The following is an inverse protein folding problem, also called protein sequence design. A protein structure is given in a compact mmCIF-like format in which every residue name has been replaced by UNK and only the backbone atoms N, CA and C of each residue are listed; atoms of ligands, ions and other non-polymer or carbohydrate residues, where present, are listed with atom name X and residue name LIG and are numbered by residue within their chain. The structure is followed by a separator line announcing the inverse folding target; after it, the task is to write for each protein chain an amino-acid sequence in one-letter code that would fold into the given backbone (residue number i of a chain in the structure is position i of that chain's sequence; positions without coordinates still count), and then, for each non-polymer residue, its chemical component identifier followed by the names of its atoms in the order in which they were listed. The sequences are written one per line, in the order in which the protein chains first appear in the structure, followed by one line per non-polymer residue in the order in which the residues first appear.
data_IF_136709341045
#
_entry.id   IF_136709341045
#
_cell.length_a   1.000
_cell.length_b   1.000
_cell.length_c   1.000
_cell.angle_alpha   90.00
_cell.angle_beta   90.00
_cell.angle_gamma   90.00
#
_symmetry.space_group_name_H-M   'P 1'
#
loop_
_entity.id
_entity.type
_entity.pdbx_description
1 polymer ?
#
# COMPACT_ATOMS: atom_id res chain seq x y z
N UNK A 1 -13.46 -68.00 -58.02
CA UNK A 1 -13.09 -66.84 -57.80
C UNK A 1 -13.78 -66.64 -56.67
N UNK A 2 -13.69 -66.12 -55.39
CA UNK A 2 -14.87 -66.08 -54.18
C UNK A 2 -15.06 -64.44 -54.33
N UNK A 3 -16.28 -63.90 -54.03
CA UNK A 3 -16.65 -62.55 -54.15
C UNK A 3 -17.13 -61.97 -52.69
N UNK A 4 -15.87 -61.02 -52.80
CA UNK A 4 -16.23 -59.98 -51.09
C UNK A 4 -17.37 -58.99 -51.33
N UNK A 5 -18.50 -59.10 -50.15
CA UNK A 5 -19.70 -58.36 -49.93
C UNK A 5 -19.10 -57.36 -49.05
N UNK A 6 -19.17 -55.92 -49.32
CA UNK A 6 -19.15 -55.07 -48.80
C UNK A 6 -20.32 -54.68 -48.08
N UNK A 7 -20.28 -54.47 -46.86
CA UNK A 7 -21.61 -54.11 -45.60
C UNK A 7 -20.57 -52.73 -45.29
N UNK A 8 -21.72 -51.81 -45.54
CA UNK A 8 -21.21 -50.26 -45.33
C UNK A 8 -22.33 -50.30 -43.83
N UNK A 9 -21.68 -50.23 -42.58
CA UNK A 9 -22.22 -49.64 -41.93
C UNK A 9 -22.31 -48.31 -41.60
N UNK A 10 -24.20 -47.56 -41.73
CA UNK A 10 -24.54 -46.33 -41.80
C UNK A 10 -24.61 -45.92 -40.33
N UNK A 11 -23.24 -44.79 -39.70
CA UNK A 11 -23.34 -44.40 -38.92
C UNK A 11 -24.41 -43.06 -38.47
N UNK A 12 -25.14 -43.91 -37.30
CA UNK A 12 -26.28 -42.64 -36.84
C UNK A 12 -25.92 -41.70 -36.07
N UNK A 13 -25.62 -40.37 -36.82
CA UNK A 13 -25.20 -39.16 -35.88
C UNK A 13 -26.67 -39.02 -35.06
N UNK A 14 -25.70 -39.67 -33.65
CA UNK A 14 -26.68 -38.80 -32.21
C UNK A 14 -26.55 -37.36 -32.56
N UNK A 15 -27.61 -36.64 -32.60
CA UNK A 15 -28.09 -35.27 -32.22
C UNK A 15 -28.15 -35.45 -30.65
N UNK A 16 -27.42 -34.50 -30.16
CA UNK A 16 -27.10 -34.10 -28.77
C UNK A 16 -28.33 -33.34 -28.60
N UNK A 17 -28.89 -34.05 -27.84
CA UNK A 17 -30.23 -32.81 -27.18
C UNK A 17 -29.38 -31.81 -26.19
N UNK A 18 -29.70 -30.90 -26.03
CA UNK A 18 -29.23 -29.81 -25.85
C UNK A 18 -29.69 -29.42 -23.93
N UNK A 19 -28.39 -29.83 -23.55
CA UNK A 19 -28.44 -29.75 -21.87
C UNK A 19 -28.75 -28.49 -21.69
N UNK A 20 -29.43 -28.36 -20.11
CA UNK A 20 -29.92 -27.24 -19.71
C UNK A 20 -29.29 -26.33 -19.58
N UNK A 21 -28.75 -24.41 -20.29
CA UNK A 21 -27.75 -23.96 -20.15
C UNK A 21 -27.82 -23.58 -18.47
N UNK A 22 -26.63 -23.80 -17.87
CA UNK A 22 -26.51 -23.54 -16.25
C UNK A 22 -27.43 -21.97 -16.04
N UNK A 23 -27.86 -21.84 -15.44
CA UNK A 23 -27.96 -20.21 -15.04
C UNK A 23 -26.49 -19.27 -14.72
N UNK A 24 -26.85 -18.24 -16.09
CA UNK A 24 -25.33 -17.61 -15.91
C UNK A 24 -25.14 -16.80 -14.63
N UNK A 25 -23.76 -17.25 -13.72
CA UNK A 25 -23.31 -16.50 -12.61
C UNK A 25 -23.16 -15.07 -12.65
N UNK A 26 -23.60 -14.52 -11.89
CA UNK A 26 -23.59 -12.95 -11.31
C UNK A 26 -22.31 -12.33 -11.55
N UNK A 27 -21.48 -11.80 -11.90
CA UNK A 27 -19.91 -11.21 -11.66
C UNK A 27 -20.35 -10.11 -11.40
N UNK A 28 -19.47 -9.56 -10.21
CA UNK A 28 -19.35 -8.34 -9.41
C UNK A 28 -18.27 -7.90 -9.24
N UNK A 29 -17.26 -6.48 -9.24
CA UNK A 29 -15.61 -6.43 -9.38
C UNK A 29 -15.99 -5.27 -8.32
N UNK A 30 -14.43 -6.02 -7.46
CA UNK A 30 -14.57 -5.16 -6.21
C UNK A 30 -13.04 -4.55 -6.54
N UNK A 31 -12.87 -3.38 -6.12
CA UNK A 31 -11.81 -2.48 -6.35
C UNK A 31 -10.48 -2.46 -4.75
N UNK A 32 -9.64 -2.83 -4.72
CA UNK A 32 -8.52 -2.68 -3.75
C UNK A 32 -7.92 -1.58 -3.66
N UNK A 33 -8.66 -0.55 -3.18
CA UNK A 33 -7.58 1.26 -3.30
C UNK A 33 -7.10 1.30 -2.41
N UNK A 34 -5.47 1.09 -2.65
CA UNK A 34 -4.39 1.37 -1.79
C UNK A 34 -3.97 3.15 -1.65
N UNK A 35 -3.81 3.15 -0.58
CA UNK A 35 -2.67 4.60 -0.55
C UNK A 35 -1.62 3.84 0.03
N UNK A 36 -0.55 4.05 -1.10
CA UNK A 36 0.95 4.08 -0.26
C UNK A 36 1.50 4.45 0.65
N UNK A 37 2.40 4.25 1.55
CA UNK A 37 3.38 4.22 2.49
C UNK A 37 4.34 5.75 1.88
N UNK A 38 4.02 6.85 2.44
CA UNK A 38 4.80 8.27 2.07
C UNK A 38 6.16 8.12 2.92
N UNK A 39 5.89 7.42 4.10
CA UNK A 39 7.13 7.51 5.11
C UNK A 39 7.29 6.31 4.86
N UNK A 40 9.11 5.97 5.41
CA UNK A 40 9.59 4.79 5.73
C UNK A 40 9.20 4.35 6.79
N UNK A 41 9.06 3.02 6.79
CA UNK A 41 8.69 2.43 8.30
C UNK A 41 9.94 2.59 9.21
N UNK A 42 9.27 2.61 10.31
CA UNK A 42 10.24 2.74 12.15
C UNK A 42 10.81 1.23 11.75
N UNK A 43 12.69 1.63 11.96
CA UNK A 43 13.63 0.46 11.89
C UNK A 43 12.84 -0.31 13.46
N UNK A 44 13.36 -1.66 13.49
CA UNK A 44 12.82 -2.68 14.94
C UNK A 44 14.26 -2.15 15.48
N UNK A 45 14.09 -2.27 17.22
CA UNK A 45 15.34 -2.03 18.23
C UNK A 45 16.66 -3.03 17.45
N UNK A 46 16.46 -3.98 16.82
CA UNK A 46 17.47 -4.93 16.38
C UNK A 46 17.80 -4.06 15.32
N UNK A 47 17.18 -3.87 14.25
CA UNK A 47 17.80 -2.58 12.93
C UNK A 47 18.62 -1.60 13.45
N UNK A 48 18.30 -1.13 14.27
CA UNK A 48 18.58 0.24 14.96
C UNK A 48 19.94 -0.44 15.47
N UNK A 49 19.78 -1.00 16.38
CA UNK A 49 21.65 -1.32 16.99
C UNK A 49 22.29 -1.78 15.69
N UNK A 50 21.73 -2.93 15.05
CA UNK A 50 22.77 -2.95 13.62
C UNK A 50 23.36 -1.77 12.88
N UNK A 51 22.55 -0.86 12.58
CA UNK A 51 22.88 0.34 11.77
C UNK A 51 23.65 1.11 12.62
N UNK A 52 23.65 1.17 14.01
CA UNK A 52 24.24 1.90 15.30
C UNK A 52 25.53 0.90 14.81
N UNK A 53 26.25 -0.31 15.01
CA UNK A 53 27.31 -0.81 14.80
C UNK A 53 27.72 -0.57 13.37
N UNK A 54 27.09 -0.76 12.39
CA UNK A 54 27.45 -0.81 11.33
C UNK A 54 28.35 0.95 10.74
N UNK A 55 27.18 1.55 11.12
CA UNK A 55 27.67 3.30 11.43
C UNK A 55 29.25 3.41 11.78
N UNK A 56 29.66 2.14 13.01
CA UNK A 56 30.94 2.38 13.90
C UNK A 56 31.65 2.05 13.06
N UNK A 57 31.39 0.80 12.70
CA UNK A 57 32.86 0.14 11.74
C UNK A 57 32.98 1.31 10.74
N UNK A 58 32.18 1.75 9.60
CA UNK A 58 32.33 2.73 8.89
C UNK A 58 33.21 3.46 9.25
N UNK A 59 33.02 4.21 10.16
CA UNK A 59 34.00 5.38 11.32
C UNK A 59 35.13 5.09 11.12
N UNK A 60 35.28 3.76 11.34
CA UNK A 60 36.47 3.34 12.31
C UNK A 60 37.73 3.00 11.14
N UNK A 61 36.90 2.73 9.73
CA UNK A 61 37.27 1.82 8.52
C UNK A 61 37.87 3.53 7.34
N UNK A 62 36.70 4.43 7.84
CA UNK A 62 36.78 5.54 6.53
C UNK A 62 38.12 6.21 7.21
N UNK A 63 38.33 7.11 5.66
CA UNK A 63 39.57 7.69 5.39
C UNK A 63 39.75 8.82 5.92
N UNK A 64 40.66 9.88 6.75
CA UNK A 64 39.78 10.71 7.42
C UNK A 64 39.77 12.03 6.41
N UNK A 65 38.52 12.67 6.80
CA UNK A 65 37.86 14.22 6.16
C UNK A 65 38.98 15.19 5.45
N UNK A 66 39.35 15.38 4.24
CA UNK A 66 40.45 16.31 3.99
C UNK A 66 40.12 17.69 4.28
N UNK A 67 39.60 18.69 5.49
CA UNK A 67 39.21 19.41 5.83
C UNK A 67 40.04 21.27 5.51
N UNK A 68 41.33 20.74 5.14
CA UNK A 68 41.79 21.84 4.02
C UNK A 68 41.56 22.06 3.04
N UNK A 69 40.34 21.01 2.47
CA UNK A 69 39.82 21.50 1.03
C UNK A 69 38.89 22.32 1.38
N UNK A 70 37.95 22.24 2.02
CA UNK A 70 36.84 22.41 2.34
C UNK A 70 36.90 23.92 3.40
N UNK A 71 37.31 23.68 3.96
CA UNK A 71 37.69 24.83 5.08
C UNK A 71 38.87 25.54 4.69
N UNK A 72 38.76 26.99 5.17
CA UNK A 72 39.65 27.93 4.78
C UNK A 72 40.73 27.53 6.48
N UNK A 73 41.47 27.71 6.64
CA UNK A 73 42.27 27.33 7.72
C UNK A 73 41.40 29.17 9.05
N UNK A 74 41.27 28.53 10.02
CA UNK A 74 41.01 29.84 10.74
C UNK A 74 39.36 29.81 10.71
N UNK A 75 38.89 29.32 9.77
CA UNK A 75 37.46 29.96 9.89
C UNK A 75 36.68 29.55 10.66
N UNK A 76 35.56 30.30 11.28
CA UNK A 76 34.79 29.84 12.26
C UNK A 76 34.09 27.91 11.72
N UNK A 77 33.80 27.87 10.95
CA UNK A 77 32.82 26.96 10.34
C UNK A 77 33.88 25.97 10.59
N UNK A 78 35.43 25.71 10.37
CA UNK A 78 36.18 25.12 10.31
C UNK A 78 36.36 24.30 12.34
N UNK A 79 35.89 24.99 12.78
CA UNK A 79 35.87 25.29 14.46
C UNK A 79 34.17 24.48 14.99
N UNK A 80 33.30 24.65 14.15
CA UNK A 80 32.39 24.36 14.35
C UNK A 80 32.29 22.92 14.01
N UNK A 81 32.64 22.49 12.05
CA UNK A 81 32.79 21.21 12.46
C UNK A 81 33.72 20.26 13.09
N UNK A 82 35.16 20.63 13.51
CA UNK A 82 35.51 19.81 14.44
C UNK A 82 34.87 19.15 16.01
N UNK A 83 34.07 20.17 16.51
CA UNK A 83 32.98 20.23 17.98
C UNK A 83 32.33 19.22 17.61
N UNK A 84 31.87 19.08 16.07
CA UNK A 84 30.50 18.74 15.63
C UNK A 84 31.30 16.98 15.58
N UNK A 85 32.76 17.04 14.38
CA UNK A 85 33.59 15.61 14.96
C UNK A 85 33.10 14.91 15.97
N UNK A 86 33.90 15.93 16.63
CA UNK A 86 34.30 15.20 18.41
C UNK A 86 32.99 14.72 19.36
N UNK A 87 32.10 15.36 18.73
CA UNK A 87 30.79 15.08 19.94
C UNK A 87 30.48 13.46 18.83
N UNK A 88 30.13 13.67 17.40
CA UNK A 88 30.13 11.73 16.51
C UNK A 88 30.78 10.89 17.30
N UNK A 89 32.21 11.44 17.18
CA UNK A 89 33.16 10.32 17.73
C UNK A 89 33.02 10.05 19.04
N UNK A 90 32.88 10.61 20.40
CA UNK A 90 32.11 10.48 21.15
C UNK A 90 30.96 9.62 21.28
N UNK A 91 29.82 10.19 20.47
CA UNK A 91 29.09 8.84 20.09
C UNK A 91 29.39 7.21 19.97
N UNK A 92 30.18 7.33 18.60
CA UNK A 92 30.51 6.15 18.38
C UNK A 92 31.53 5.44 19.19
N UNK A 93 32.72 5.20 19.78
CA UNK A 93 33.85 5.24 20.21
C UNK A 93 33.67 5.66 21.85
N UNK A 94 32.46 5.95 22.48
CA UNK A 94 32.52 6.55 23.62
C UNK A 94 32.98 7.47 24.57
N UNK A 95 33.24 8.45 25.44
CA UNK A 95 33.16 9.01 26.36
C UNK A 95 34.36 9.49 26.86
N UNK A 96 35.29 10.44 26.13
CA UNK A 96 36.97 10.79 26.03
C UNK A 96 37.62 10.40 25.20
N UNK A 97 36.79 9.82 24.46
CA UNK A 97 37.76 9.86 23.00
C UNK A 97 38.06 11.33 22.41
N UNK A 98 38.92 12.13 21.78
CA UNK A 98 39.58 13.06 21.56
C UNK A 98 39.78 14.18 22.53
N UNK A 99 40.28 14.41 23.37
CA UNK A 99 40.15 14.96 24.20
C UNK A 99 40.55 16.58 23.78
N UNK A 100 40.31 17.81 24.54
CA UNK A 100 40.69 18.62 24.02
C UNK A 100 39.06 19.69 23.47
N UNK A 101 39.03 20.92 24.63
CA UNK A 101 38.22 22.10 24.05
C UNK A 101 38.32 22.47 23.57
N UNK A 102 36.85 22.90 22.43
CA UNK A 102 37.26 23.86 21.39
C UNK A 102 36.31 25.14 21.94
N UNK A 103 36.16 26.52 21.53
CA UNK A 103 34.72 27.13 21.33
C UNK A 103 33.29 26.98 21.13
N UNK A 104 32.73 26.80 21.81
CA UNK A 104 31.53 26.28 21.59
C UNK A 104 30.59 27.49 21.17
N UNK A 105 30.65 27.49 19.32
CA UNK A 105 29.94 28.51 18.80
C UNK A 105 28.38 28.15 19.20
N UNK A 106 27.29 29.10 19.17
CA UNK A 106 25.99 29.42 19.05
C UNK A 106 25.42 28.25 17.83
N UNK A 107 24.48 27.19 17.72
CA UNK A 107 24.12 26.87 16.86
C UNK A 107 23.50 27.85 15.89
N UNK A 108 23.25 27.08 14.08
CA UNK A 108 22.45 28.03 13.50
C UNK A 108 21.22 27.50 13.61
N UNK A 109 20.31 28.64 12.97
CA UNK A 109 19.24 28.49 12.99
C UNK A 109 19.08 27.53 11.59
N UNK A 110 18.06 25.92 11.67
CA UNK A 110 17.57 25.53 10.76
C UNK A 110 16.50 25.23 11.24
N UNK A 111 15.85 24.55 9.75
CA UNK A 111 14.22 24.33 10.00
C UNK A 111 14.28 22.52 10.43
N UNK A 112 13.50 22.18 11.74
CA UNK A 112 13.06 21.32 12.28
C UNK A 112 12.42 20.66 10.72
N UNK A 113 12.37 18.94 10.59
CA UNK A 113 11.77 18.48 9.53
C UNK A 113 10.64 18.34 10.57
N UNK A 114 9.24 18.07 9.62
CA UNK A 114 8.33 18.14 10.08
C UNK A 114 7.87 16.78 10.76
N UNK A 115 6.65 16.71 12.12
CA UNK A 115 6.83 15.68 12.93
C UNK A 115 6.50 13.95 11.63
N UNK A 116 6.84 13.31 12.00
CA UNK A 116 6.26 11.81 11.40
C UNK A 116 4.78 11.40 11.36
N UNK A 117 4.75 11.95 13.16
CA UNK A 117 2.86 11.87 13.06
C UNK A 117 1.95 12.76 12.42
N UNK A 118 1.02 12.86 12.12
CA UNK A 118 0.39 13.87 11.15
C UNK A 118 -0.87 13.80 12.41
N UNK A 119 -1.28 15.48 12.22
CA UNK A 119 -2.78 15.96 13.18
C UNK A 119 -3.95 14.79 13.10
N UNK A 120 -4.29 14.17 12.26
CA UNK A 120 -5.01 12.84 12.23
C UNK A 120 -4.29 11.44 12.52
N UNK A 121 -3.15 11.68 12.61
CA UNK A 121 -2.86 10.32 13.85
C UNK A 121 -3.01 10.73 15.23
N UNK A 122 -3.31 11.72 15.91
CA UNK A 122 -3.44 12.46 17.21
C UNK A 122 -4.86 12.19 17.28
N UNK A 123 -5.61 12.75 16.23
CA UNK A 123 -7.41 12.76 16.56
C UNK A 123 -8.16 11.28 16.02
N UNK A 124 -7.20 10.51 15.66
CA UNK A 124 -7.45 9.40 14.93
C UNK A 124 -8.55 9.51 14.11
N UNK A 125 -8.53 10.01 13.35
CA UNK A 125 -9.30 10.63 11.99
C UNK A 125 -9.02 9.48 11.15
N UNK A 126 -10.23 8.46 10.70
CA UNK A 126 -10.05 7.27 9.56
C UNK A 126 -10.58 7.68 8.22
N UNK A 127 -11.07 9.02 8.29
CA UNK A 127 -11.44 9.57 6.59
C UNK A 127 -10.17 10.43 5.97
N UNK A 128 -8.85 10.94 7.00
CA UNK A 128 -8.28 11.40 6.39
C UNK A 128 -7.04 10.70 5.49
N UNK A 129 -6.86 11.03 4.41
CA UNK A 129 -5.50 10.13 3.89
C UNK A 129 -3.84 10.53 4.67
N UNK A 130 -3.89 11.37 5.37
CA UNK A 130 -2.56 12.12 6.50
C UNK A 130 -1.86 11.09 7.42
N UNK A 131 -3.19 10.07 7.69
CA UNK A 131 -2.64 9.73 8.85
C UNK A 131 -1.84 8.44 8.44
N UNK A 132 -0.92 7.80 9.56
CA UNK A 132 -0.48 6.63 9.28
C UNK A 132 0.59 6.55 8.09
N UNK A 133 1.11 7.93 7.81
CA UNK A 133 2.12 7.90 6.36
C UNK A 133 3.14 6.81 6.08
N UNK A 134 3.49 5.99 7.02
CA UNK A 134 4.47 4.98 6.99
C UNK A 134 3.66 3.52 6.91
N UNK A 135 2.28 3.39 6.96
CA UNK A 135 1.54 2.00 6.67
C UNK A 135 0.91 2.50 5.21
N UNK A 136 0.41 1.51 4.39
CA UNK A 136 -0.30 1.45 3.47
C UNK A 136 -2.05 1.53 4.29
N UNK A 137 -2.73 2.27 3.37
CA UNK A 137 -4.20 2.50 3.61
C UNK A 137 -5.35 1.68 2.94
N UNK A 138 -6.21 1.15 3.36
CA UNK A 138 -7.22 0.69 1.91
C UNK A 138 -8.78 1.72 2.38
N UNK A 139 -9.17 1.82 0.88
CA UNK A 139 -10.37 2.31 0.94
C UNK A 139 -11.45 1.20 1.30
N UNK A 140 -12.45 1.83 2.37
CA UNK A 140 -13.66 0.64 2.47
C UNK A 140 -14.88 1.43 2.82
N UNK A 141 -16.01 0.89 2.91
CA UNK A 141 -16.85 1.69 2.44
C UNK A 141 -17.79 0.42 3.19
N UNK A 142 -18.92 1.72 3.96
CA UNK A 142 -20.32 1.06 5.11
C UNK A 142 -21.66 1.32 3.85
N UNK A 143 -22.05 -0.12 3.50
CA UNK A 143 -22.79 -0.32 2.91
C UNK A 143 -24.15 0.18 3.99
N UNK A 144 -25.19 1.28 3.40
CA UNK A 144 -26.09 1.19 4.16
C UNK A 144 -27.46 0.05 4.29
N UNK A 145 -27.37 -0.76 3.39
CA UNK A 145 -28.09 -1.66 3.75
C UNK A 145 -27.57 -2.96 4.54
N UNK A 146 -27.07 -3.09 5.82
CA UNK A 146 -26.66 -4.27 6.07
C UNK A 146 -25.61 -4.00 7.31
N UNK A 147 -25.27 -2.47 6.91
CA UNK A 147 -24.06 -1.91 8.24
C UNK A 147 -23.17 -2.89 8.01
N UNK A 148 -22.76 -3.34 6.68
CA UNK A 148 -21.45 -3.94 6.54
C UNK A 148 -20.41 -3.28 5.96
N UNK A 149 -19.40 -3.27 6.13
CA UNK A 149 -17.68 -2.62 6.04
C UNK A 149 -17.50 -3.94 4.55
N UNK A 150 -17.38 -3.11 3.43
CA UNK A 150 -16.68 -4.06 2.36
C UNK A 150 -15.95 -3.22 1.46
N UNK A 151 -14.91 -3.56 0.76
CA UNK A 151 -14.75 -2.93 -0.15
C UNK A 151 -15.56 -2.33 -1.28
N UNK A 152 -14.90 -1.20 -1.71
CA UNK A 152 -16.07 -0.38 -3.40
C UNK A 152 -16.42 -1.71 -3.94
N UNK A 153 -17.08 -2.28 -4.38
CA UNK A 153 -17.70 -3.17 -5.18
C UNK A 153 -19.28 -3.10 -5.91
N UNK A 154 -19.53 -3.19 -7.20
CA UNK A 154 -19.95 -2.87 -7.57
C UNK A 154 -20.24 -4.48 -8.86
N UNK A 155 -22.12 -4.47 -9.24
CA UNK A 155 -22.24 -5.87 -10.30
C UNK A 155 -21.82 -5.06 -11.51
N UNK A 156 -21.38 -6.49 -12.54
CA UNK A 156 -20.93 -6.00 -13.63
C UNK A 156 -22.14 -6.58 -14.68
N UNK A 157 -22.29 -5.10 -15.69
CA UNK A 157 -23.21 -5.50 -16.59
C UNK A 157 -22.77 -5.76 -18.30
N UNK A 158 -23.05 -6.71 -18.40
CA UNK A 158 -22.80 -7.85 -19.86
C UNK A 158 -21.55 -7.41 -20.95
N UNK A 159 -21.83 -5.81 -20.73
CA UNK A 159 -20.72 -5.13 -21.92
C UNK A 159 -19.50 -5.08 -22.08
N UNK A 160 -19.26 -4.86 -20.25
CA UNK A 160 -17.81 -3.97 -20.08
C UNK A 160 -16.99 -5.14 -19.30
N UNK A 161 -15.95 -4.64 -20.27
CA UNK A 161 -14.80 -6.00 -19.83
C UNK A 161 -14.65 -5.30 -17.98
N UNK A 162 -14.10 -6.21 -16.86
CA UNK A 162 -14.29 -6.37 -15.55
C UNK A 162 -13.15 -4.82 -15.12
N UNK A 163 -11.95 -4.73 -15.43
CA UNK A 163 -11.32 -3.61 -15.28
C UNK A 163 -12.11 -2.38 -15.62
N UNK A 164 -12.44 -1.97 -16.71
CA UNK A 164 -13.63 -0.89 -17.07
C UNK A 164 -14.62 -0.90 -15.98
N UNK A 165 -15.05 -1.99 -15.97
CA UNK A 165 -16.25 -1.79 -14.95
C UNK A 165 -15.62 -1.33 -13.17
N UNK A 166 -14.86 -2.11 -12.96
CA UNK A 166 -14.08 -1.63 -11.97
C UNK A 166 -13.97 -0.24 -11.53
N UNK A 167 -13.01 0.39 -12.82
CA UNK A 167 -12.81 1.64 -12.64
C UNK A 167 -14.12 2.73 -12.31
N UNK A 168 -15.32 2.27 -13.74
CA UNK A 168 -16.14 3.31 -13.82
C UNK A 168 -16.92 3.01 -12.51
N UNK A 169 -16.98 1.88 -11.52
CA UNK A 169 -17.42 1.01 -10.33
C UNK A 169 -16.98 2.26 -9.20
N UNK A 170 -15.66 2.37 -9.09
CA UNK A 170 -14.81 3.26 -8.49
C UNK A 170 -15.44 4.92 -8.78
N UNK A 171 -15.50 5.41 -9.58
CA UNK A 171 -15.90 6.45 -9.95
C UNK A 171 -17.37 7.20 -9.30
N UNK A 172 -18.35 5.60 -9.79
CA UNK A 172 -19.75 5.98 -9.66
C UNK A 172 -19.75 6.34 -7.48
N UNK A 173 -18.84 5.35 -7.18
CA UNK A 173 -19.37 5.26 -5.69
C UNK A 173 -18.49 6.65 -5.03
N UNK A 174 -17.66 6.28 -5.49
CA UNK A 174 -16.48 7.43 -4.81
C UNK A 174 -16.39 9.07 -5.22
N UNK A 175 -16.64 9.13 -6.91
CA UNK A 175 -16.95 10.42 -7.14
C UNK A 175 -15.59 10.26 -8.05
N UNK A 176 -15.61 11.38 -8.86
CA UNK A 176 -14.61 12.15 -9.96
C UNK A 176 -13.42 12.87 -9.47
N UNK A 177 -13.46 13.15 -7.74
CA UNK A 177 -12.52 14.28 -7.09
C UNK A 177 -11.50 13.51 -6.51
N UNK A 178 -11.17 12.41 -7.07
CA UNK A 178 -10.47 11.28 -7.05
C UNK A 178 -9.27 10.57 -7.99
N UNK A 179 -8.17 10.81 -7.84
CA UNK A 179 -7.21 10.83 -8.63
C UNK A 179 -6.69 9.17 -8.85
N UNK A 180 -7.48 8.23 -9.99
CA UNK A 180 -6.91 6.78 -9.19
C UNK A 180 -6.01 6.18 -10.61
N UNK A 181 -5.04 5.05 -10.09
CA UNK A 181 -4.67 4.32 -11.25
C UNK A 181 -5.40 2.99 -10.87
N UNK A 182 -5.71 1.98 -11.85
CA UNK A 182 -5.88 1.05 -12.11
C UNK A 182 -4.52 -0.04 -12.01
N UNK A 183 -3.96 -0.86 -11.64
CA UNK A 183 -2.54 -1.12 -12.06
C UNK A 183 -2.89 -2.48 -13.46
N UNK A 184 -3.82 -3.21 -13.79
CA UNK A 184 -3.47 -3.88 -14.71
C UNK A 184 -5.13 -4.19 -14.94
N UNK A 185 -5.02 -5.31 -15.90
CA UNK A 185 -6.61 -5.77 -16.35
C UNK A 185 -6.67 -7.15 -15.56
N UNK A 186 -5.74 -7.92 -15.15
CA UNK A 186 -5.59 -9.20 -14.46
C UNK A 186 -6.66 -8.92 -13.05
N UNK A 187 -7.69 -9.84 -12.46
CA UNK A 187 -7.93 -9.37 -11.12
C UNK A 187 -6.64 -10.16 -10.07
N UNK A 188 -6.64 -9.66 -9.24
CA UNK A 188 -5.69 -10.11 -7.58
C UNK A 188 -6.04 -11.14 -7.49
N UNK A 189 -7.07 -11.29 -6.74
CA UNK A 189 -8.05 -12.56 -6.56
C UNK A 189 -9.74 -12.54 -6.53
N UNK A 190 -10.18 -13.75 -6.13
CA UNK A 190 -11.70 -14.06 -6.47
C UNK A 190 -12.28 -14.63 -5.24
N UNK A 191 -13.52 -14.16 -5.37
CA UNK A 191 -14.11 -14.63 -4.13
C UNK A 191 -15.57 -14.92 -4.47
N UNK A 192 -15.99 -16.20 -4.03
CA UNK A 192 -17.51 -16.63 -4.19
C UNK A 192 -18.36 -16.64 -3.35
N UNK A 193 -18.99 -15.85 -3.41
CA UNK A 193 -19.98 -15.34 -2.15
C UNK A 193 -21.62 -15.71 -3.21
N UNK A 194 -22.47 -15.22 -3.03
CA UNK A 194 -23.79 -14.99 -3.70
C UNK A 194 -23.58 -14.70 -4.91
N UNK A 195 -22.55 -13.64 -5.18
CA UNK A 195 -22.07 -13.26 -6.58
C UNK A 195 -20.03 -13.82 -6.81
N UNK A 196 -20.06 -14.23 -7.82
CA UNK A 196 -18.60 -14.01 -8.53
C UNK A 196 -17.72 -13.14 -8.39
N UNK A 197 -17.42 -12.23 -7.21
CA UNK A 197 -16.40 -11.31 -6.88
C UNK A 197 -15.08 -11.41 -7.37
N UNK A 198 -14.76 -10.44 -8.39
CA UNK A 198 -13.27 -10.16 -8.87
C UNK A 198 -12.32 -9.28 -7.98
N UNK A 199 -11.72 -9.15 -7.53
CA UNK A 199 -10.93 -7.87 -7.22
C UNK A 199 -9.46 -7.22 -7.90
N UNK A 200 -10.04 -6.17 -8.18
CA UNK A 200 -9.03 -5.58 -8.55
C UNK A 200 -7.85 -4.56 -8.09
N UNK A 201 -6.69 -4.47 -8.15
CA UNK A 201 -5.59 -3.17 -7.48
C UNK A 201 -5.69 -2.14 -7.92
N UNK A 202 -6.55 -1.13 -7.21
CA UNK A 202 -5.62 0.36 -7.75
C UNK A 202 -5.08 0.96 -6.68
N UNK A 203 -4.28 2.27 -7.05
CA UNK A 203 -3.63 3.13 -6.25
C UNK A 203 -4.31 4.50 -6.29
N UNK A 204 -4.62 5.15 -5.14
CA UNK A 204 -4.65 6.57 -4.96
C UNK A 204 -3.91 7.59 -5.00
N UNK A 205 -3.46 8.26 -6.34
CA UNK A 205 -2.56 9.03 -6.16
C UNK A 205 -2.55 10.85 -5.73
N UNK A 206 -4.04 11.07 -5.74
CA UNK A 206 -4.15 12.42 -5.10
C UNK A 206 -5.70 12.50 -5.12
N UNK A 207 -6.65 13.40 -4.28
CA UNK A 207 -7.76 13.39 -3.85
C UNK A 207 -8.46 13.11 -2.68
N UNK A 208 -9.93 12.86 -2.75
CA UNK A 208 -10.80 12.40 -1.67
C UNK A 208 -11.87 11.78 -1.59
N UNK A 209 -12.19 10.71 -1.21
CA UNK A 209 -13.47 10.43 -1.45
C UNK A 209 -14.89 11.21 -1.30
N UNK A 210 -15.67 11.24 -2.44
CA UNK A 210 -16.80 11.66 -2.04
C UNK A 210 -17.87 11.42 -2.16
N UNK A 211 -18.62 10.67 -1.22
CA UNK A 211 -19.80 9.56 -1.47
C UNK A 211 -20.94 10.18 -2.42
N UNK A 212 -21.21 9.66 -3.79
CA UNK A 212 -22.03 9.85 -4.89
C UNK A 212 -23.57 9.27 -4.72
N UNK A 213 -23.37 7.81 -4.02
CA UNK A 213 -24.21 6.81 -4.25
C UNK A 213 -24.91 7.03 -3.01
N UNK A 214 -25.93 6.98 -2.84
CA UNK A 214 -26.97 6.78 -1.52
C UNK A 214 -27.05 5.19 -0.99
N UNK A 215 -25.94 4.62 -1.98
CA UNK A 215 -26.27 2.64 -1.14
C UNK A 215 -25.20 2.69 -0.11
N UNK A 216 -24.33 3.96 -0.10
CA UNK A 216 -22.84 4.06 0.67
C UNK A 216 -23.07 4.79 1.83
N UNK A 217 -23.21 4.91 3.36
CA UNK A 217 -23.67 5.42 4.65
C UNK A 217 -21.92 6.52 4.74
N UNK A 218 -21.12 5.62 4.68
CA UNK A 218 -19.56 6.19 5.40
C UNK A 218 -18.45 5.49 4.52
N UNK A 219 -17.20 6.30 4.61
CA UNK A 219 -16.09 5.68 4.18
C UNK A 219 -14.95 5.82 4.82
N UNK A 220 -13.83 5.01 5.06
CA UNK A 220 -12.88 4.97 6.14
C UNK A 220 -11.67 4.47 5.41
N UNK A 221 -10.33 5.13 5.49
CA UNK A 221 -8.65 4.85 4.92
C UNK A 221 -8.94 3.70 6.19
N UNK A 222 -8.28 2.93 6.23
CA UNK A 222 -8.04 1.61 7.35
C UNK A 222 -6.36 0.75 6.89
N UNK A 223 -5.87 0.47 8.04
CA UNK A 223 -4.70 -0.17 7.66
C UNK A 223 -5.03 -1.79 7.55
N UNK A 224 -4.32 -2.64 6.85
CA UNK A 224 -4.69 -4.02 7.13
C UNK A 224 -5.36 -4.54 8.67
N UNK A 225 -4.55 -4.53 9.57
CA UNK A 225 -4.79 -4.46 10.84
C UNK A 225 -6.36 -4.05 10.95
N UNK A 226 -6.70 -3.17 11.28
CA UNK A 226 -7.62 -2.79 11.41
C UNK A 226 -8.72 -2.80 10.40
N UNK A 227 -8.65 -3.57 9.26
CA UNK A 227 -9.83 -4.36 8.44
C UNK A 227 -9.98 -5.64 8.73
N UNK A 228 -9.49 -6.09 9.55
CA UNK A 228 -9.74 -7.27 9.84
C UNK A 228 -10.21 -7.34 10.85
N UNK A 229 -10.95 -6.37 11.91
CA UNK A 229 -11.61 -6.08 13.21
C UNK A 229 -12.72 -5.55 12.67
N UNK A 230 -12.88 -4.81 11.54
CA UNK A 230 -13.85 -4.30 11.09
C UNK A 230 -15.19 -5.26 10.06
N UNK A 231 -14.69 -6.11 9.20
CA UNK A 231 -14.47 -6.82 8.47
C UNK A 231 -15.43 -8.43 8.62
N UNK A 232 -16.48 -8.80 8.22
CA UNK A 232 -16.46 -10.31 8.25
C UNK A 232 -15.62 -11.47 8.52
N UNK A 233 -15.62 -12.16 9.36
CA UNK A 233 -14.18 -13.03 9.12
C UNK A 233 -14.21 -14.09 8.35
N UNK A 234 -15.08 -14.40 7.80
CA UNK A 234 -15.13 -15.17 6.05
C UNK A 234 -14.40 -14.21 5.21
N UNK A 235 -15.29 -13.21 5.07
CA UNK A 235 -14.83 -12.05 3.97
C UNK A 235 -13.53 -12.11 4.23
N UNK A 236 -12.97 -11.42 5.16
CA UNK A 236 -11.37 -11.63 5.68
C UNK A 236 -10.56 -12.58 5.43
N UNK A 237 -10.95 -13.52 5.68
CA UNK A 237 -10.53 -14.59 4.66
C UNK A 237 -9.51 -14.96 3.70
N UNK A 238 -11.05 -14.20 2.94
CA UNK A 238 -10.75 -14.32 1.52
C UNK A 238 -10.06 -12.82 0.92
N UNK A 239 -9.82 -12.49 1.96
CA UNK A 239 -9.13 -10.91 1.11
C UNK A 239 -7.93 -10.70 2.04
N UNK A 240 -7.43 -11.67 2.69
CA UNK A 240 -6.55 -11.01 4.00
C UNK A 240 -4.84 -10.96 2.72
N UNK A 241 -4.64 -12.11 1.83
CA UNK A 241 -4.50 -12.24 1.00
C UNK A 241 -3.72 -11.33 0.69
N UNK A 242 -4.78 -10.67 -0.27
CA UNK A 242 -4.63 -9.75 -1.14
C UNK A 242 -3.96 -8.14 -0.76
N UNK A 243 -4.19 -8.18 0.94
CA UNK A 243 -3.35 -6.95 1.15
C UNK A 243 -2.08 -7.23 1.37
N UNK A 244 -1.23 -5.84 1.13
CA UNK A 244 -0.07 -6.13 1.75
C UNK A 244 0.03 -5.03 2.89
N UNK A 245 1.02 -6.38 4.00
CA UNK A 245 1.38 -5.98 5.16
C UNK A 245 3.02 -5.16 4.71
N UNK A 246 3.02 -3.74 5.43
CA UNK A 246 4.03 -2.59 5.29
C UNK A 246 3.72 -1.47 6.41
#
# INVERSE_FOLDING_TARGET
MASLASTSKSASRCLKTSSPIPPKPRLSTAVVLNRSPVLTPNPSSFETAYHNYQYKIMRALSTPFPQHFYFAKGAALQQRFYNEEKERDAKSFGVGFGKGGLLRLPPLPYDKPMPRESEADRTGDVKSLDRKGDRNLYLVLKKAKGDVWRLPQSSVTSEDALHVAARNSLTAQCGEAMDTWVVGRQPIGFLEEEENIFFFKAHILAGQVSLNSPDISEFAWLTKEEIGERVDSAYWTGIKDMLADS
#
